data_IF_134990451649
#
_entry.id   IF_134990451649
#
_cell.length_a   1.000
_cell.length_b   1.000
_cell.length_c   1.000
_cell.angle_alpha   90.00
_cell.angle_beta   90.00
_cell.angle_gamma   90.00
#
_symmetry.space_group_name_H-M   'P 1'
#
loop_
_entity.id
_entity.type
_entity.pdbx_description
1 polymer ?
#
# COMPACT_ATOMS: atom_id res chain seq x y z
N UNK A 1 -17.55 16.21 1.38
CA UNK A 1 -17.19 15.07 1.16
C UNK A 1 -18.10 13.84 1.08
N UNK A 2 -18.97 13.38 0.44
CA UNK A 2 -20.01 11.99 0.87
C UNK A 2 -18.80 10.91 0.83
N UNK A 3 -18.94 10.17 2.30
CA UNK A 3 -18.12 8.73 2.65
C UNK A 3 -18.67 7.27 1.51
N UNK A 4 -19.80 7.88 1.06
CA UNK A 4 -19.82 6.48 0.05
C UNK A 4 -18.80 6.65 -1.58
N UNK A 5 -18.98 8.06 -1.87
CA UNK A 5 -18.03 8.36 -3.20
C UNK A 5 -16.61 7.46 -2.85
N UNK A 6 -15.56 7.35 -1.45
CA UNK A 6 -14.61 6.99 -0.96
C UNK A 6 -14.85 5.00 -1.51
N UNK A 7 -15.93 4.99 -1.13
CA UNK A 7 -16.29 3.07 -0.72
C UNK A 7 -16.24 2.92 -2.47
N UNK A 8 -16.99 3.75 -3.26
CA UNK A 8 -17.53 3.41 -4.47
C UNK A 8 -15.90 3.17 -5.49
N UNK A 9 -15.33 4.32 -5.17
CA UNK A 9 -13.88 4.38 -5.84
C UNK A 9 -13.00 3.48 -5.10
N UNK A 10 -12.96 3.18 -3.96
CA UNK A 10 -12.10 1.93 -3.32
C UNK A 10 -12.69 0.94 -4.15
N UNK A 11 -13.83 0.35 -4.01
CA UNK A 11 -14.48 -1.14 -4.64
C UNK A 11 -14.13 -0.81 -5.92
N UNK A 12 -14.55 -0.45 -7.31
CA UNK A 12 -13.98 0.01 -8.34
C UNK A 12 -13.45 0.29 -9.19
N UNK A 13 -12.46 1.23 -8.80
CA UNK A 13 -10.92 1.27 -9.30
C UNK A 13 -9.69 0.72 -8.30
N UNK A 14 -10.63 0.86 -7.14
CA UNK A 14 -9.06 0.10 -6.44
C UNK A 14 -9.07 -1.43 -6.16
N UNK A 15 -9.91 -1.79 -5.18
CA UNK A 15 -9.86 -3.14 -5.58
C UNK A 15 -10.18 -4.21 -6.61
N UNK A 16 -10.90 -3.58 -8.02
CA UNK A 16 -11.15 -4.29 -8.87
C UNK A 16 -9.83 -4.26 -10.03
N UNK A 17 -9.04 -3.56 -9.61
CA UNK A 17 -7.11 -3.64 -10.40
C UNK A 17 -6.67 -4.47 -9.49
N UNK A 18 -5.71 -5.38 -10.06
CA UNK A 18 -4.25 -5.83 -9.93
C UNK A 18 -3.50 -4.42 -9.75
N UNK A 19 -2.52 -4.55 -8.83
CA UNK A 19 -1.77 -3.44 -8.20
C UNK A 19 -0.45 -4.02 -6.90
N UNK A 20 -0.27 -5.32 -7.05
CA UNK A 20 0.72 -5.44 -6.64
C UNK A 20 2.47 -4.75 -6.90
N UNK A 21 3.05 -4.60 -5.54
CA UNK A 21 4.25 -4.04 -5.44
C UNK A 21 4.99 -4.74 -6.81
N UNK A 22 5.82 -3.38 -7.54
CA UNK A 22 6.26 -3.70 -8.85
C UNK A 22 5.64 -4.17 -10.20
N UNK A 23 4.44 -3.88 -9.94
CA UNK A 23 3.20 -4.22 -10.91
C UNK A 23 1.76 -3.18 -10.85
N UNK A 24 2.27 -2.11 -10.53
CA UNK A 24 1.48 -0.73 -10.52
C UNK A 24 1.25 0.14 -12.37
N UNK A 25 1.37 -0.37 -12.95
CA UNK A 25 0.99 0.00 -14.60
C UNK A 25 -0.38 0.48 -14.52
N UNK A 26 -1.30 -0.76 -14.14
CA UNK A 26 -2.59 -1.56 -14.66
C UNK A 26 -3.41 -0.43 -13.80
N UNK A 27 -3.15 -0.03 -12.15
CA UNK A 27 -3.75 0.94 -11.84
C UNK A 27 -3.87 1.77 -11.94
N UNK A 28 -2.37 2.47 -12.24
CA UNK A 28 -1.91 4.03 -12.97
C UNK A 28 -3.07 4.08 -14.38
N UNK A 29 -2.80 3.03 -14.97
CA UNK A 29 -3.80 3.51 -15.92
C UNK A 29 -5.29 3.28 -16.14
N UNK A 30 -5.90 2.64 -15.13
CA UNK A 30 -6.80 2.66 -14.34
C UNK A 30 -7.37 3.95 -13.27
N UNK A 31 -6.60 4.91 -12.71
CA UNK A 31 -6.70 5.88 -12.31
C UNK A 31 -6.72 7.03 -13.17
N UNK A 32 -6.00 7.36 -13.84
CA UNK A 32 -5.73 7.70 -15.71
C UNK A 32 -7.24 8.35 -15.85
N UNK A 33 -7.54 7.02 -16.06
CA UNK A 33 -8.57 6.66 -17.03
C UNK A 33 -10.19 6.78 -16.36
N UNK A 34 -10.22 6.68 -15.13
CA UNK A 34 -10.83 6.78 -14.28
C UNK A 34 -11.23 8.80 -14.25
N UNK A 35 -10.02 9.04 -13.68
CA UNK A 35 -10.10 10.99 -13.32
C UNK A 35 -10.97 11.45 -15.35
N UNK A 36 -10.45 10.86 -16.30
CA UNK A 36 -10.88 11.52 -17.65
C UNK A 36 -12.21 11.02 -17.67
N UNK A 37 -12.98 9.88 -17.17
CA UNK A 37 -14.28 10.01 -16.69
C UNK A 37 -15.02 10.91 -16.35
N UNK A 38 -14.63 10.96 -14.47
CA UNK A 38 -15.27 12.17 -13.80
C UNK A 38 -15.02 13.11 -14.64
N UNK A 39 -13.79 14.18 -15.21
CA UNK A 39 -13.87 15.32 -15.78
C UNK A 39 -14.69 15.57 -16.75
N UNK A 40 -15.88 14.69 -17.27
CA UNK A 40 -16.66 14.83 -18.32
C UNK A 40 -18.17 14.61 -17.67
N UNK A 41 -18.03 14.13 -16.56
CA UNK A 41 -19.39 13.89 -15.86
C UNK A 41 -19.61 15.22 -15.29
N UNK A 42 -18.26 15.60 -14.28
CA UNK A 42 -18.49 17.05 -13.11
C UNK A 42 -18.14 18.19 -13.64
N UNK A 43 -17.37 18.38 -15.26
CA UNK A 43 -16.70 19.44 -15.39
C UNK A 43 -15.64 19.77 -14.47
N UNK A 44 -15.12 18.96 -14.08
CA UNK A 44 -13.72 19.38 -13.40
C UNK A 44 -12.84 19.42 -14.40
N UNK A 45 -11.72 20.19 -14.32
CA UNK A 45 -10.43 19.88 -15.18
C UNK A 45 -9.54 19.95 -13.96
N UNK A 46 -8.54 18.60 -14.74
CA UNK A 46 -7.31 17.91 -14.20
C UNK A 46 -6.45 18.03 -14.87
N UNK A 47 -4.62 18.27 -14.24
CA UNK A 47 -3.82 18.13 -14.79
C UNK A 47 -3.16 16.80 -14.33
N UNK A 48 -2.34 15.66 -15.46
CA UNK A 48 -2.02 14.75 -14.79
C UNK A 48 -0.61 14.72 -15.27
N UNK A 49 0.40 14.14 -14.42
CA UNK A 49 1.83 14.45 -14.98
C UNK A 49 2.00 12.83 -14.48
N UNK A 50 2.96 12.62 -15.02
CA UNK A 50 3.69 11.17 -14.45
C UNK A 50 5.82 11.35 -14.79
N UNK A 51 5.94 10.72 -13.56
CA UNK A 51 7.41 10.77 -13.88
C UNK A 51 8.30 9.60 -14.36
N UNK A 52 9.51 9.59 -14.62
CA UNK A 52 9.95 8.24 -15.55
C UNK A 52 9.58 7.06 -14.32
N UNK A 53 9.74 7.04 -12.77
CA UNK A 53 9.57 5.68 -12.36
C UNK A 53 7.68 5.48 -12.19
N UNK A 54 7.21 6.04 -12.48
CA UNK A 54 5.94 6.04 -12.94
C UNK A 54 4.94 6.16 -11.64
N UNK A 55 5.30 7.49 -10.42
CA UNK A 55 4.65 7.89 -10.01
C UNK A 55 3.45 9.15 -10.23
N UNK A 56 2.73 9.05 -10.00
CA UNK A 56 1.42 9.65 -10.83
C UNK A 56 0.83 11.47 -9.62
N UNK A 57 1.10 12.17 -10.26
CA UNK A 57 0.61 13.66 -10.02
C UNK A 57 -0.47 14.10 -10.39
N UNK A 58 -1.36 14.37 -9.92
CA UNK A 58 -2.91 14.70 -10.42
C UNK A 58 -3.58 15.84 -9.32
N UNK A 59 -3.69 17.13 -10.52
CA UNK A 59 -3.93 18.31 -10.23
C UNK A 59 -5.24 18.55 -10.33
N UNK A 60 -5.72 19.62 -8.97
CA UNK A 60 -7.27 19.78 -9.04
C UNK A 60 -7.16 21.47 -9.23
N UNK A 61 -7.58 22.23 -9.70
CA UNK A 61 -7.70 23.60 -9.78
C UNK A 61 -8.87 24.26 -8.07
N UNK A 62 -8.54 25.01 -7.42
CA UNK A 62 -9.48 25.61 -6.96
C UNK A 62 -10.76 25.77 -7.30
N UNK A 63 -12.03 25.54 -5.85
CA UNK A 63 -12.90 26.12 -6.03
C UNK A 63 -13.38 28.12 -6.31
N UNK A 64 -14.17 28.52 -6.84
CA UNK A 64 -14.54 29.87 -6.89
C UNK A 64 -14.42 30.24 -5.34
N UNK A 65 -14.17 30.92 -5.30
CA UNK A 65 -13.47 31.92 -4.15
C UNK A 65 -12.36 31.48 -3.05
N UNK A 66 -11.89 30.52 -3.52
CA UNK A 66 -11.06 29.36 -2.83
C UNK A 66 -9.39 29.70 -3.31
N UNK A 67 -8.94 30.51 -4.45
CA UNK A 67 -7.91 30.46 -5.43
C UNK A 67 -6.99 31.32 -4.23
N UNK A 68 -6.79 31.70 -3.29
CA UNK A 68 -6.38 32.51 -2.56
C UNK A 68 -5.73 31.07 -1.66
N UNK A 69 -6.49 29.98 -0.75
CA UNK A 69 -6.00 29.21 -0.23
C UNK A 69 -4.83 28.58 -0.51
N UNK A 70 -4.11 28.10 0.84
CA UNK A 70 -2.31 27.39 0.08
C UNK A 70 -2.94 25.74 -0.28
N UNK A 71 -2.05 25.45 -1.34
CA UNK A 71 -2.15 23.99 -1.74
C UNK A 71 -2.06 23.08 -1.01
N UNK A 72 -2.63 21.82 -0.98
CA UNK A 72 -2.25 20.75 -0.05
C UNK A 72 -1.93 19.74 -0.76
N UNK A 73 -0.90 19.38 -0.73
CA UNK A 73 -0.32 17.70 -1.37
C UNK A 73 -0.89 16.54 -0.59
N UNK A 74 -2.01 15.76 -1.15
CA UNK A 74 -2.11 14.38 -0.18
C UNK A 74 -1.86 13.34 -0.95
N UNK A 75 -0.95 12.68 -0.34
CA UNK A 75 0.05 11.45 -0.58
C UNK A 75 -0.63 10.09 -0.39
N UNK A 76 -0.76 8.98 -1.14
CA UNK A 76 -0.84 7.83 -1.17
C UNK A 76 0.01 7.02 -2.07
N UNK A 77 0.48 5.98 -1.59
CA UNK A 77 0.96 4.73 -2.36
C UNK A 77 -0.37 3.65 -3.31
N UNK A 78 0.01 3.34 -4.70
CA UNK A 78 -0.65 2.81 -5.46
C UNK A 78 -0.38 1.46 -5.20
N UNK A 79 0.62 0.66 -4.75
CA UNK A 79 0.80 -0.76 -4.60
C UNK A 79 0.26 -1.31 -3.29
N UNK A 80 0.34 -2.87 -3.02
CA UNK A 80 -0.37 -3.47 -2.17
C UNK A 80 1.06 -4.39 -2.01
N UNK A 81 0.89 -5.20 -0.08
CA UNK A 81 1.20 -6.49 -0.12
C UNK A 81 0.17 -7.78 -0.90
N UNK A 82 0.99 -8.30 -1.81
CA UNK A 82 -0.08 -9.70 -2.57
C UNK A 82 0.41 -10.81 -1.75
N UNK A 83 0.03 -11.27 -0.70
CA UNK A 83 -0.30 -12.27 0.29
C UNK A 83 -1.53 -13.03 0.52
N UNK A 84 -1.33 -14.36 0.18
CA UNK A 84 -2.34 -15.38 0.27
C UNK A 84 -2.74 -16.35 1.39
N UNK A 85 -3.53 -16.93 1.87
CA UNK A 85 -4.06 -18.00 2.23
C UNK A 85 -4.61 -19.12 2.05
N UNK A 86 -5.03 -18.67 1.05
CA UNK A 86 -5.90 -19.73 -0.12
C UNK A 86 -4.62 -20.89 -0.43
N UNK A 87 -5.07 -22.19 -0.24
CA UNK A 87 -3.87 -23.09 -0.46
C UNK A 87 -3.94 -23.03 -1.97
N UNK A 88 -4.66 -22.88 -3.26
CA UNK A 88 -4.11 -22.74 -4.32
C UNK A 88 -3.74 -21.66 -5.05
N UNK A 89 -3.33 -20.45 -3.97
CA UNK A 89 -2.69 -19.60 -3.94
C UNK A 89 -4.08 -18.36 -4.67
N UNK A 90 -3.56 -17.13 -4.87
CA UNK A 90 -4.53 -16.24 -5.79
C UNK A 90 -3.63 -15.31 -6.79
N UNK A 91 -4.43 -15.24 -8.21
CA UNK A 91 -3.58 -14.37 -8.60
C UNK A 91 -4.04 -12.82 -9.12
N UNK A 92 -2.97 -12.73 -7.93
CA UNK A 92 -3.10 -10.94 -8.32
C UNK A 92 -2.60 -10.24 -9.66
N UNK A 93 -2.47 -11.20 -10.24
CA UNK A 93 -1.96 -10.24 -11.58
C UNK A 93 -3.01 -10.32 -12.58
N UNK A 94 -3.92 -10.94 -12.34
CA UNK A 94 -5.16 -10.55 -13.19
C UNK A 94 -6.54 -10.11 -12.51
N UNK A 95 -6.15 -10.81 -11.18
CA UNK A 95 -7.75 -11.12 -10.35
C UNK A 95 -7.92 -9.64 -9.15
N UNK A 96 -8.79 -8.68 -9.61
CA UNK A 96 -9.07 -7.54 -8.40
C UNK A 96 -9.53 -8.38 -6.87
N UNK A 97 -9.51 -8.01 -6.02
CA UNK A 97 -9.37 -8.24 -4.75
C UNK A 97 -10.96 -8.52 -3.98
N UNK A 98 -11.24 -9.83 -4.06
CA UNK A 98 -12.84 -10.06 -3.37
C UNK A 98 -12.89 -8.98 -1.67
N UNK A 99 -13.88 -8.44 -1.90
CA UNK A 99 -13.74 -7.78 -0.99
C UNK A 99 -15.42 -8.31 -0.21
N UNK A 100 -15.33 -8.53 0.96
CA UNK A 100 -16.14 -8.99 1.56
C UNK A 100 -16.77 -8.09 2.81
N UNK A 101 -17.77 -7.66 3.18
CA UNK A 101 -18.70 -6.65 4.21
C UNK A 101 -18.66 -8.02 5.27
N UNK A 102 -17.86 -7.96 6.88
CA UNK A 102 -18.44 -9.04 7.37
C UNK A 102 -19.55 -8.70 8.21
N UNK A 103 -20.78 -9.91 8.74
CA UNK A 103 -21.75 -10.30 9.02
C UNK A 103 -21.83 -8.88 10.57
N UNK A 104 -20.73 -8.53 10.61
CA UNK A 104 -21.16 -7.35 12.50
C UNK A 104 -21.45 -6.23 11.14
N UNK A 105 -20.92 -5.85 10.09
CA UNK A 105 -21.10 -4.70 9.35
C UNK A 105 -20.20 -3.76 9.61
N UNK A 106 -19.26 -4.11 10.90
CA UNK A 106 -18.00 -3.14 11.26
C UNK A 106 -16.53 -3.12 9.88
N UNK A 107 -16.76 -4.03 9.60
CA UNK A 107 -15.38 -4.39 9.46
C UNK A 107 -15.76 -4.84 7.39
N UNK A 108 -14.90 -4.21 6.91
CA UNK A 108 -14.59 -4.95 5.53
C UNK A 108 -12.92 -6.02 5.31
N UNK A 109 -13.33 -6.87 4.84
CA UNK A 109 -12.00 -7.26 4.70
C UNK A 109 -11.87 -8.31 2.96
N UNK A 110 -11.09 -9.29 2.75
CA UNK A 110 -11.41 -9.79 1.48
C UNK A 110 -10.85 -11.28 2.00
N UNK A 111 -11.52 -12.02 0.76
CA UNK A 111 -11.99 -13.21 1.15
C UNK A 111 -10.48 -13.89 0.68
N UNK A 112 -9.60 -14.47 1.43
CA UNK A 112 -8.28 -15.58 1.08
C UNK A 112 -7.09 -14.32 1.04
N UNK A 113 -7.63 -13.40 1.18
CA UNK A 113 -6.02 -12.56 0.64
C UNK A 113 -5.80 -11.22 1.95
N UNK A 114 -4.86 -10.77 1.34
CA UNK A 114 -4.70 -9.22 1.60
C UNK A 114 -5.53 -8.14 1.32
N UNK A 115 -6.52 -7.17 1.65
CA UNK A 115 -7.29 -6.12 1.14
C UNK A 115 -6.74 -5.49 0.68
N UNK A 116 -5.43 -4.69 0.77
CA UNK A 116 -5.16 -3.30 0.48
C UNK A 116 -6.06 -2.20 0.63
N UNK A 117 -6.28 -2.39 1.86
CA UNK A 117 -6.60 -1.13 2.34
C UNK A 117 -5.80 -0.06 2.65
N UNK A 118 -4.50 -0.56 3.12
CA UNK A 118 -3.10 -0.04 3.09
C UNK A 118 -2.84 0.29 1.52
N UNK A 119 -2.24 1.28 0.98
CA UNK A 119 -3.20 2.41 0.94
C UNK A 119 -3.89 2.87 0.56
N UNK A 120 -4.84 1.65 -0.09
CA UNK A 120 -5.92 1.68 -1.39
C UNK A 120 -7.22 2.51 -0.92
N UNK A 121 -7.45 2.60 0.98
CA UNK A 121 -8.36 3.85 1.11
C UNK A 121 -7.64 5.19 1.05
N UNK A 122 -6.19 5.54 1.71
CA UNK A 122 -5.78 6.73 0.63
C UNK A 122 -5.75 7.16 -0.36
N UNK A 123 -5.21 6.27 -1.12
CA UNK A 123 -5.67 6.22 -2.84
C UNK A 123 -7.06 6.60 -3.37
N UNK A 124 -7.70 6.12 -2.59
CA UNK A 124 -9.44 5.99 -3.26
C UNK A 124 -9.97 7.49 -2.52
N UNK A 125 -9.26 8.26 -0.96
CA UNK A 125 -9.79 8.85 -0.10
C UNK A 125 -9.36 10.69 -1.27
N UNK A 126 -8.10 10.50 -1.69
CA UNK A 126 -7.36 11.61 -2.61
C UNK A 126 -8.26 11.91 -3.76
N UNK A 127 -8.31 10.78 -4.60
CA UNK A 127 -9.32 10.57 -5.85
C UNK A 127 -10.92 11.08 -5.48
N UNK A 128 -11.30 10.74 -4.42
CA UNK A 128 -12.34 11.05 -4.06
C UNK A 128 -12.38 12.33 -4.04
N UNK A 129 -11.52 13.53 -3.37
CA UNK A 129 -11.37 14.61 -3.47
C UNK A 129 -11.00 15.22 -5.00
N UNK A 130 -10.30 14.85 -5.96
CA UNK A 130 -10.54 15.04 -6.88
C UNK A 130 -11.52 15.64 -7.81
N UNK A 131 -12.32 14.66 -7.50
CA UNK A 131 -13.36 14.47 -8.70
C UNK A 131 -14.98 14.69 -7.45
N UNK A 132 -15.29 15.44 -6.19
CA UNK A 132 -16.19 15.49 -5.71
C UNK A 132 -16.33 16.85 -5.75
N UNK A 133 -17.51 17.29 -6.86
CA UNK A 133 -18.29 18.33 -7.40
C UNK A 133 -18.86 19.24 -6.17
N UNK A 134 -19.26 19.16 -5.16
CA UNK A 134 -19.67 19.69 -4.07
C UNK A 134 -18.30 20.08 -2.85
N UNK A 135 -17.16 19.75 -3.09
CA UNK A 135 -16.34 20.46 -2.37
C UNK A 135 -15.81 21.26 -3.05
N UNK A 136 -16.14 22.20 -1.92
CA UNK A 136 -15.08 23.63 -1.66
C UNK A 136 -13.70 23.45 -1.61
N UNK A 137 -12.97 23.83 -2.05
CA UNK A 137 -11.44 23.88 -1.63
C UNK A 137 -10.31 24.66 -2.55
N UNK A 138 -9.39 24.93 -2.26
CA UNK A 138 -8.30 25.59 -2.72
C UNK A 138 -7.73 24.33 -3.70
N UNK A 139 -6.36 24.93 -4.21
CA UNK A 139 -5.60 23.65 -5.36
C UNK A 139 -5.50 22.54 -4.47
N UNK A 140 -5.68 21.52 -5.11
CA UNK A 140 -5.54 20.22 -4.62
C UNK A 140 -4.92 19.18 -5.59
N UNK A 141 -3.28 18.81 -5.18
CA UNK A 141 -2.51 17.67 -5.66
C UNK A 141 -2.75 16.68 -5.02
N UNK A 142 -3.17 15.32 -5.96
CA UNK A 142 -2.85 13.93 -5.14
C UNK A 142 -1.88 13.36 -5.87
N UNK A 143 -0.67 12.92 -4.60
CA UNK A 143 0.42 12.62 -5.31
C UNK A 143 0.58 10.24 -5.19
N UNK A 144 0.56 10.12 -6.04
CA UNK A 144 0.43 8.62 -5.99
C UNK A 144 1.23 8.13 -6.43
N UNK A 145 2.08 6.91 -5.21
CA UNK A 145 3.63 6.56 -5.07
C UNK A 145 3.44 5.40 -5.76
N UNK A 146 4.51 4.58 -6.30
CA UNK A 146 4.57 3.48 -6.90
C UNK A 146 5.69 2.62 -5.72
N UNK A 147 6.02 1.25 -5.57
CA UNK A 147 6.28 0.66 -5.37
C UNK A 147 6.64 1.24 -3.51
N UNK A 148 6.14 1.60 -2.57
CA UNK A 148 6.31 1.31 -0.98
C UNK A 148 7.14 0.47 -0.33
N UNK A 149 5.84 -0.92 -0.75
CA UNK A 149 6.57 -2.24 0.39
C UNK A 149 7.15 -2.86 0.25
N UNK A 150 7.89 -2.88 -0.93
CA UNK A 150 8.92 -3.92 -1.08
C UNK A 150 10.14 -2.73 -1.15
N UNK A 151 10.41 -1.41 -1.43
CA UNK A 151 11.82 -0.61 -1.18
C UNK A 151 11.36 1.22 -1.65
N UNK A 152 10.85 1.10 -1.01
CA UNK A 152 10.26 2.92 -1.46
C UNK A 152 10.49 3.30 -2.80
N UNK A 153 10.48 2.97 -4.23
CA UNK A 153 10.93 3.07 -5.09
C UNK A 153 10.70 4.51 -5.30
N UNK A 154 9.24 4.68 -5.78
CA UNK A 154 9.02 5.81 -5.73
C UNK A 154 8.62 6.99 -5.23
N UNK A 155 9.30 6.80 -3.79
CA UNK A 155 9.49 8.03 -3.01
C UNK A 155 11.25 8.15 -3.10
N UNK A 156 11.73 7.23 -3.28
CA UNK A 156 13.85 7.44 -3.56
C UNK A 156 13.93 8.49 -5.22
N UNK A 157 13.09 7.68 -5.96
CA UNK A 157 13.37 8.05 -7.48
C UNK A 157 12.59 9.37 -7.26
N UNK A 158 11.70 9.83 -6.91
CA UNK A 158 10.64 10.81 -7.15
C UNK A 158 11.30 12.02 -8.14
N UNK A 159 10.59 12.36 -8.87
CA UNK A 159 10.85 14.11 -10.07
C UNK A 159 9.98 15.21 -9.45
N UNK A 160 10.39 15.66 -8.65
CA UNK A 160 8.84 16.75 -8.02
C UNK A 160 8.81 17.56 -8.91
N UNK A 161 9.66 18.30 -9.50
CA UNK A 161 9.40 19.30 -10.76
C UNK A 161 8.93 18.86 -12.04
N UNK A 162 9.21 17.24 -12.40
CA UNK A 162 8.24 16.98 -12.97
C UNK A 162 6.93 16.84 -13.01
N UNK A 163 6.44 16.43 -11.97
CA UNK A 163 5.08 16.35 -10.97
C UNK A 163 4.69 17.33 -11.09
N UNK A 164 5.35 18.67 -11.11
CA UNK A 164 5.29 19.75 -10.71
C UNK A 164 4.36 20.31 -9.25
N UNK A 165 5.19 19.25 -7.96
CA UNK A 165 4.70 19.42 -6.72
C UNK A 165 5.25 20.74 -6.01
N UNK A 166 3.61 21.36 -5.98
CA UNK A 166 4.06 22.90 -5.51
C UNK A 166 2.60 22.72 -4.54
N UNK A 167 3.03 22.28 -3.69
CA UNK A 167 2.03 22.35 -2.29
C UNK A 167 2.68 23.67 -1.11
N UNK A 168 1.83 24.29 -0.46
CA UNK A 168 2.53 24.78 1.44
C UNK A 168 1.97 23.34 2.18
N UNK A 169 1.41 23.02 2.19
CA UNK A 169 1.32 21.67 3.73
C UNK A 169 1.17 20.13 2.24
N UNK A 170 1.44 19.02 3.17
CA UNK A 170 1.63 18.05 2.53
C UNK A 170 1.33 16.50 3.78
N UNK A 171 -0.04 16.10 3.34
CA UNK A 171 -0.53 15.20 4.08
C UNK A 171 -0.45 14.05 3.48
N UNK A 172 0.54 12.84 4.13
CA UNK A 172 0.39 11.12 3.67
C UNK A 172 -0.65 10.69 4.64
N UNK A 173 -1.08 9.61 3.70
CA UNK A 173 -2.76 9.10 4.26
C UNK A 173 -2.30 7.27 4.31
N UNK A 174 -1.28 7.31 4.96
CA UNK A 174 -0.83 5.77 4.62
C UNK A 174 -0.29 5.80 6.39
N UNK A 175 -1.40 6.04 7.14
CA UNK A 175 -1.37 6.23 8.22
C UNK A 175 -2.74 5.39 9.11
N UNK A 176 -2.66 4.15 9.98
CA UNK A 176 -3.75 3.27 10.24
C UNK A 176 -4.78 3.78 11.02
N UNK A 177 -4.10 4.42 12.31
CA UNK A 177 -5.58 4.53 13.12
C UNK A 177 -5.91 6.21 13.00
N UNK A 178 -7.27 6.14 13.28
CA UNK A 178 -8.33 7.06 12.72
C UNK A 178 -8.16 8.60 13.62
N UNK A 179 -7.14 7.86 14.65
CA UNK A 179 -8.03 9.66 15.44
C UNK A 179 -6.13 9.76 15.74
N UNK A 180 -5.12 9.26 14.91
CA UNK A 180 -3.43 9.61 15.67
C UNK A 180 -2.92 10.18 14.35
N UNK A 181 -2.15 11.48 14.42
CA UNK A 181 -1.36 11.87 13.45
C UNK A 181 0.17 11.79 13.66
N UNK A 182 0.65 10.76 12.78
CA UNK A 182 2.11 10.63 12.74
C UNK A 182 3.25 11.72 12.37
N UNK A 183 3.80 12.43 13.05
CA UNK A 183 4.71 13.16 12.75
C UNK A 183 6.31 12.89 12.74
N UNK A 184 6.24 11.75 12.27
CA UNK A 184 7.88 10.97 12.38
C UNK A 184 7.81 9.58 12.31
N UNK A 185 8.76 8.85 11.12
CA UNK A 185 9.07 7.24 11.56
C UNK A 185 10.27 7.10 11.52
N UNK A 186 10.77 5.67 11.42
CA UNK A 186 11.88 5.28 11.63
C UNK A 186 12.52 4.84 10.41
N UNK A 187 13.70 4.95 10.17
CA UNK A 187 14.34 4.50 8.87
C UNK A 187 14.48 2.79 8.99
N UNK A 188 14.82 2.49 7.46
CA UNK A 188 14.66 0.77 7.06
C UNK A 188 15.58 0.27 6.62
N UNK A 189 16.38 -0.66 6.78
CA UNK A 189 17.53 -1.25 6.23
C UNK A 189 17.51 -2.75 6.21
N UNK A 190 17.57 -3.02 5.03
CA UNK A 190 17.64 -4.64 4.43
C UNK A 190 19.26 -5.37 5.04
N UNK A 191 19.40 -6.04 5.18
CA UNK A 191 20.51 -6.95 5.53
C UNK A 191 20.66 -8.24 5.65
N UNK A 192 21.68 -8.70 4.61
CA UNK A 192 21.67 -10.36 4.05
C UNK A 192 22.99 -11.40 4.66
N UNK A 193 23.17 -12.22 5.39
CA UNK A 193 23.80 -12.86 5.91
C UNK A 193 23.70 -14.14 5.04
N UNK A 194 25.10 -14.18 4.90
CA UNK A 194 24.98 -15.27 3.65
C UNK A 194 26.46 -16.56 4.45
N UNK A 195 26.03 -18.18 4.61
CA UNK A 195 26.88 -18.74 4.95
C UNK A 195 27.25 -20.37 4.15
N UNK A 196 28.18 -20.73 3.59
CA UNK A 196 28.25 -21.49 2.96
C UNK A 196 28.52 -22.75 3.32
N UNK A 197 28.27 -23.92 3.50
CA UNK A 197 28.15 -25.29 3.84
C UNK A 197 28.69 -26.52 3.22
N UNK A 198 29.59 -26.89 3.57
CA UNK A 198 30.28 -28.34 2.71
C UNK A 198 29.45 -29.35 3.33
N UNK A 199 28.82 -29.93 2.61
CA UNK A 199 28.04 -31.42 2.71
C UNK A 199 28.71 -32.61 2.47
N UNK A 200 29.04 -33.16 4.23
CA UNK A 200 29.51 -34.78 3.80
C UNK A 200 29.01 -35.52 3.11
N UNK A 201 30.07 -36.35 2.46
CA UNK A 201 29.34 -37.73 2.16
C UNK A 201 28.50 -39.02 2.88
N UNK A 202 27.56 -39.23 2.43
CA UNK A 202 26.87 -39.92 2.72
C UNK A 202 27.85 -40.89 3.66
N UNK A 203 27.28 -41.57 5.01
CA UNK A 203 27.89 -42.29 5.92
C UNK A 203 27.36 -43.62 5.52
N UNK A 204 28.09 -44.96 5.77
CA UNK A 204 27.61 -45.97 5.67
C UNK A 204 26.73 -46.51 7.21
N UNK A 205 26.77 -45.47 7.89
CA UNK A 205 25.64 -45.25 9.27
C UNK A 205 24.63 -45.78 9.34
N UNK A 206 23.75 -46.09 9.83
CA UNK A 206 22.65 -46.06 9.49
C UNK A 206 21.85 -44.88 10.43
N UNK A 207 21.76 -43.70 10.14
CA UNK A 207 21.08 -42.25 10.43
C UNK A 207 19.80 -42.33 10.79
N UNK A 208 18.96 -41.78 12.06
CA UNK A 208 18.01 -41.84 12.12
C UNK A 208 17.88 -40.10 11.99
N UNK A 209 16.83 -39.48 11.25
CA UNK A 209 16.42 -38.00 10.98
C UNK A 209 15.09 -37.91 11.28
N UNK A 210 15.18 -36.56 12.29
CA UNK A 210 13.89 -35.71 12.40
C UNK A 210 13.75 -34.45 12.53
N UNK A 211 12.46 -34.03 12.04
CA UNK A 211 12.03 -32.91 11.78
C UNK A 211 11.42 -32.59 12.68
N UNK A 212 12.33 -31.16 13.24
CA UNK A 212 11.86 -30.38 14.64
C UNK A 212 10.95 -28.67 13.83
N UNK A 213 9.33 -29.01 14.18
CA UNK A 213 9.11 -27.72 13.69
C UNK A 213 8.58 -26.75 14.70
N UNK A 214 8.26 -25.51 14.97
CA UNK A 214 8.33 -24.19 15.59
C UNK A 214 7.06 -23.55 14.60
N UNK A 215 5.57 -23.54 15.29
CA UNK A 215 4.67 -22.99 14.89
C UNK A 215 3.53 -22.35 15.70
N UNK A 216 2.55 -21.97 15.27
CA UNK A 216 1.66 -21.65 16.20
C UNK A 216 1.81 -20.33 17.13
N UNK A 217 2.96 -19.43 16.78
CA UNK A 217 3.35 -18.06 17.22
C UNK A 217 2.10 -17.25 16.35
N UNK A 218 2.04 -16.47 17.41
CA UNK A 218 1.07 -15.03 17.05
C UNK A 218 1.60 -14.02 15.59
N UNK A 219 2.98 -14.22 15.68
CA UNK A 219 3.49 -13.32 14.23
C UNK A 219 3.27 -11.75 14.70
N UNK A 220 3.67 -11.40 13.88
CA UNK A 220 3.21 -9.65 13.65
C UNK A 220 3.98 -8.62 13.02
N UNK A 221 4.16 -7.74 13.33
CA UNK A 221 4.73 -6.34 11.68
C UNK A 221 5.76 -6.47 12.79
N UNK A 222 6.74 -6.61 11.88
CA UNK A 222 8.28 -6.56 12.71
C UNK A 222 9.05 -5.44 13.31
N UNK A 223 7.88 -4.04 12.87
CA UNK A 223 8.41 -2.59 13.30
C UNK A 223 7.66 -2.29 14.39
N UNK A 224 5.73 -2.27 14.14
CA UNK A 224 4.88 -2.03 14.66
C UNK A 224 4.82 -3.27 16.44
N UNK A 225 4.54 -4.10 15.93
CA UNK A 225 4.83 -5.16 17.42
C UNK A 225 6.03 -5.33 17.93
N UNK A 226 7.02 -4.80 17.65
CA UNK A 226 8.46 -5.05 17.83
C UNK A 226 8.52 -4.73 19.45
N UNK A 227 8.08 -4.15 20.11
CA UNK A 227 7.82 -3.62 21.40
C UNK A 227 7.26 -4.32 22.15
N UNK A 228 6.26 -5.81 21.70
CA UNK A 228 5.51 -6.81 22.33
C UNK A 228 6.08 -8.04 22.76
N UNK A 229 5.94 -8.20 23.45
CA UNK A 229 7.11 -9.94 24.14
C UNK A 229 6.78 -11.14 22.99
N UNK A 230 6.57 -10.90 21.86
CA UNK A 230 5.98 -11.92 21.02
C UNK A 230 7.65 -12.28 21.04
N UNK A 231 7.41 -14.03 20.40
CA UNK A 231 8.07 -14.97 19.88
C UNK A 231 9.08 -14.22 18.50
N UNK A 232 10.13 -15.08 18.22
CA UNK A 232 10.70 -15.25 16.79
C UNK A 232 10.75 -16.94 16.93
N UNK A 233 9.97 -17.47 15.67
CA UNK A 233 10.45 -18.90 15.53
C UNK A 233 11.94 -19.36 14.93
N UNK A 234 12.39 -18.48 14.39
CA UNK A 234 13.50 -18.50 13.55
C UNK A 234 14.96 -18.34 14.95
N UNK A 235 14.49 -18.05 16.41
CA UNK A 235 15.09 -17.75 17.16
C UNK A 235 15.29 -18.43 18.07
N UNK A 236 13.96 -19.45 18.16
CA UNK A 236 13.45 -20.38 19.05
C UNK A 236 14.13 -21.65 18.52
N UNK A 237 14.16 -21.77 17.28
CA UNK A 237 15.05 -22.90 16.96
C UNK A 237 16.44 -23.17 16.73
N UNK A 238 16.82 -22.05 16.79
CA UNK A 238 18.27 -21.84 16.76
C UNK A 238 18.83 -21.97 18.04
N UNK A 239 17.73 -21.53 19.15
CA UNK A 239 18.09 -21.85 20.67
C UNK A 239 18.11 -23.16 21.70
N UNK A 240 17.06 -23.84 20.38
CA UNK A 240 16.79 -24.87 20.61
C UNK A 240 17.78 -26.19 20.08
N UNK A 241 18.26 -25.69 19.33
CA UNK A 241 19.74 -26.48 18.45
C UNK A 241 20.92 -25.86 19.22
N UNK A 242 21.41 -25.26 19.98
CA UNK A 242 22.40 -24.73 20.69
C UNK A 242 22.28 -25.34 21.82
N UNK A 243 21.31 -26.17 22.69
CA UNK A 243 21.54 -26.68 23.68
C UNK A 243 21.18 -28.60 23.61
N UNK A 244 21.17 -28.50 22.46
CA UNK A 244 20.62 -30.35 21.78
C UNK A 244 22.24 -30.73 21.46
#
# INVERSE_FOLDING_TARGET
MSPRLVWDIFENVIASTPRCSKSEDKIREKIKKFIKEEEKKNNISHSIKEDKIGNLSIQRRATDGYQNYPTIIFQAHMDMVCETNLQDGFNFKQNGIPLHIQENEKWVDAIGTTLGADDGIGVAFALALLVDSDLKCGNIISLFTVNEEDGFDGANYIEPEKLDLKGKFYVNLDSGPINQVTIGSVGGRRVYLRKSFEFLAPTPEKLRFYKIKVEGLLGGHSGGDIHLPRANANKMIARLMTVL
#
